data_IF_189880175645
#
_entry.id   IF_189880175645
#
_cell.length_a   1.000
_cell.length_b   1.000
_cell.length_c   1.000
_cell.angle_alpha   90.00
_cell.angle_beta   90.00
_cell.angle_gamma   90.00
#
_symmetry.space_group_name_H-M   'P 1'
#
loop_
_entity.id
_entity.type
_entity.pdbx_description
1 polymer ?
#
# COMPACT_ATOMS: atom_id res chain seq x y z
N UNK A 1 -35.89 -10.95 -16.39
CA UNK A 1 -36.91 -12.03 -15.10
C UNK A 1 -35.51 -13.04 -15.19
N UNK A 2 -34.67 -13.66 -14.92
CA UNK A 2 -33.72 -15.14 -14.61
C UNK A 2 -33.90 -15.18 -12.98
N UNK A 3 -34.47 -16.43 -12.23
CA UNK A 3 -34.04 -16.67 -11.09
C UNK A 3 -32.52 -17.79 -11.02
N UNK A 4 -32.14 -16.64 -9.92
CA UNK A 4 -30.24 -16.65 -9.51
C UNK A 4 -30.34 -17.93 -9.18
N UNK A 5 -29.20 -18.74 -8.79
CA UNK A 5 -28.81 -19.50 -8.13
C UNK A 5 -27.88 -19.37 -7.49
N UNK A 6 -27.83 -20.04 -5.80
CA UNK A 6 -26.89 -19.88 -5.21
C UNK A 6 -26.61 -21.15 -4.17
N UNK A 7 -24.92 -21.78 -4.42
CA UNK A 7 -25.09 -22.85 -3.48
C UNK A 7 -26.23 -23.99 -4.06
N UNK A 8 -26.65 -24.02 -5.67
CA UNK A 8 -27.75 -24.78 -5.78
C UNK A 8 -28.61 -24.45 -5.41
N UNK A 9 -29.38 -23.51 -4.92
CA UNK A 9 -30.62 -23.05 -4.57
C UNK A 9 -31.20 -22.28 -5.05
N UNK A 10 -32.55 -22.13 -5.63
CA UNK A 10 -33.34 -21.15 -6.57
C UNK A 10 -33.71 -19.95 -5.88
N UNK A 11 -33.38 -19.23 -6.28
CA UNK A 11 -33.83 -17.68 -5.03
C UNK A 11 -34.57 -17.19 -6.01
N UNK A 12 -35.70 -16.77 -5.59
CA UNK A 12 -36.86 -15.97 -5.87
C UNK A 12 -36.74 -14.93 -7.00
N UNK A 13 -36.91 -14.78 -8.01
CA UNK A 13 -36.75 -13.75 -9.10
C UNK A 13 -37.07 -11.95 -8.17
N UNK A 14 -37.90 -12.14 -7.23
CA UNK A 14 -38.33 -11.12 -6.65
C UNK A 14 -37.02 -10.19 -5.56
N UNK A 15 -36.83 -11.20 -5.60
CA UNK A 15 -35.44 -10.89 -4.21
C UNK A 15 -34.15 -10.03 -4.91
N UNK A 16 -33.96 -8.93 -4.95
CA UNK A 16 -33.13 -7.38 -5.62
C UNK A 16 -31.58 -7.91 -4.72
N UNK A 17 -31.54 -8.30 -3.39
CA UNK A 17 -30.18 -8.83 -2.89
C UNK A 17 -30.50 -9.70 -1.64
N UNK A 18 -29.32 -10.48 -1.28
CA UNK A 18 -29.65 -11.96 -0.22
C UNK A 18 -28.32 -11.91 0.78
N UNK A 19 -28.84 -11.68 1.69
CA UNK A 19 -28.47 -11.63 3.04
C UNK A 19 -27.89 -12.97 3.09
N UNK A 20 -26.61 -12.99 3.77
CA UNK A 20 -26.05 -14.30 3.99
C UNK A 20 -25.09 -14.14 5.49
N UNK A 21 -25.42 -15.25 6.22
CA UNK A 21 -24.37 -14.83 7.30
C UNK A 21 -23.38 -17.05 6.54
N UNK A 22 -22.50 -17.17 5.95
CA UNK A 22 -21.51 -18.27 5.50
C UNK A 22 -20.96 -19.38 6.72
N UNK A 23 -21.55 -18.78 7.73
CA UNK A 23 -20.76 -19.83 8.80
C UNK A 23 -21.78 -20.89 9.42
N UNK A 24 -23.23 -20.49 8.46
CA UNK A 24 -24.43 -20.59 9.30
C UNK A 24 -25.44 -21.13 8.37
N UNK A 25 -25.73 -21.07 7.51
CA UNK A 25 -26.69 -21.53 6.24
C UNK A 25 -26.93 -22.79 6.29
N UNK A 26 -28.21 -22.90 6.42
CA UNK A 26 -29.27 -24.39 6.19
C UNK A 26 -29.88 -23.83 5.52
N UNK A 27 -30.39 -24.15 4.12
CA UNK A 27 -31.63 -23.61 3.45
C UNK A 27 -32.53 -24.74 3.98
N UNK A 28 -32.58 -25.78 4.57
CA UNK A 28 -33.19 -26.64 4.93
C UNK A 28 -34.65 -26.12 6.26
N UNK A 29 -33.80 -25.32 6.95
CA UNK A 29 -34.43 -24.84 8.10
C UNK A 29 -34.92 -23.34 8.56
N UNK A 30 -34.24 -22.67 7.00
CA UNK A 30 -34.71 -21.21 7.22
C UNK A 30 -33.35 -20.53 7.62
N UNK A 31 -32.49 -21.29 7.82
CA UNK A 31 -31.32 -20.33 8.71
C UNK A 31 -30.05 -19.76 8.31
N UNK A 32 -29.67 -18.60 8.46
CA UNK A 32 -28.27 -18.26 7.50
C UNK A 32 -28.54 -17.29 6.45
N UNK A 33 -29.50 -16.41 6.06
CA UNK A 33 -30.06 -16.14 4.69
C UNK A 33 -31.53 -15.46 4.67
N UNK A 34 -31.52 -14.16 4.30
CA UNK A 34 -32.76 -13.50 3.99
C UNK A 34 -32.47 -13.07 2.67
N UNK A 35 -33.54 -12.64 2.03
CA UNK A 35 -33.82 -12.18 0.78
C UNK A 35 -34.03 -10.89 1.07
N UNK A 36 -33.62 -9.56 0.37
CA UNK A 36 -34.21 -8.47 0.28
C UNK A 36 -35.21 -7.81 -0.70
N UNK A 37 -36.28 -8.00 -0.47
CA UNK A 37 -37.09 -7.35 -1.85
C UNK A 37 -36.89 -5.96 -2.05
N UNK A 38 -37.57 -5.29 -2.83
CA UNK A 38 -38.10 -4.00 -3.11
C UNK A 38 -38.64 -2.93 -2.56
N UNK A 39 -39.70 -3.88 -2.03
CA UNK A 39 -40.78 -3.25 -1.08
C UNK A 39 -40.75 -3.87 0.14
N UNK A 40 -39.93 -4.48 0.30
CA UNK A 40 -39.77 -4.90 1.76
C UNK A 40 -38.84 -4.10 3.13
N UNK A 41 -38.75 -3.83 4.00
CA UNK A 41 -37.85 -3.32 4.94
C UNK A 41 -37.54 -4.79 5.97
N UNK A 42 -36.41 -5.19 5.81
CA UNK A 42 -35.60 -6.13 6.94
C UNK A 42 -35.28 -5.86 7.91
N UNK A 43 -36.07 -6.11 9.16
CA UNK A 43 -35.35 -5.91 10.16
C UNK A 43 -34.76 -6.57 10.81
N UNK A 44 -33.27 -6.60 11.31
CA UNK A 44 -32.83 -7.66 11.76
C UNK A 44 -32.24 -7.46 13.65
N UNK A 45 -32.14 -8.21 14.40
CA UNK A 45 -32.48 -7.89 15.54
C UNK A 45 -32.05 -9.20 16.26
N UNK A 46 -31.94 -9.21 17.68
CA UNK A 46 -32.03 -10.53 18.73
C UNK A 46 -33.68 -10.89 18.70
N UNK A 47 -34.37 -9.96 18.17
CA UNK A 47 -36.02 -10.57 18.17
C UNK A 47 -36.56 -10.44 16.99
N UNK A 48 -35.82 -9.56 15.91
CA UNK A 48 -36.39 -9.76 14.47
C UNK A 48 -35.41 -10.63 13.66
N UNK A 49 -35.72 -11.77 13.21
CA UNK A 49 -34.90 -12.99 12.32
C UNK A 49 -34.41 -13.44 13.32
N UNK A 50 -34.37 -13.35 14.50
CA UNK A 50 -33.10 -14.02 15.12
C UNK A 50 -33.39 -15.60 15.37
N UNK A 51 -34.26 -16.32 14.55
CA UNK A 51 -34.36 -17.83 14.27
C UNK A 51 -33.58 -17.75 12.75
N UNK A 52 -33.36 -16.99 12.01
CA UNK A 52 -32.50 -16.95 10.55
C UNK A 52 -31.18 -17.01 11.16
N UNK A 53 -30.78 -15.92 12.10
CA UNK A 53 -29.52 -15.52 12.48
C UNK A 53 -28.94 -15.70 13.84
N UNK A 54 -28.94 -17.04 14.17
CA UNK A 54 -29.06 -17.09 15.43
C UNK A 54 -27.64 -16.63 16.77
N UNK A 55 -26.53 -16.25 15.48
CA UNK A 55 -25.16 -15.59 16.56
C UNK A 55 -26.07 -14.14 16.76
N UNK A 56 -27.02 -13.49 16.46
CA UNK A 56 -27.06 -12.42 16.97
C UNK A 56 -27.59 -11.78 18.90
N UNK A 57 -26.60 -12.42 19.40
CA UNK A 57 -26.64 -12.73 20.91
C UNK A 57 -27.00 -11.54 21.48
N UNK A 58 -27.44 -12.16 23.19
CA UNK A 58 -27.87 -11.49 23.91
C UNK A 58 -27.76 -9.69 24.06
N UNK A 59 -26.53 -9.01 23.58
CA UNK A 59 -26.05 -7.76 23.64
C UNK A 59 -26.73 -6.84 22.49
N UNK A 60 -27.24 -7.97 21.51
CA UNK A 60 -27.97 -7.21 19.91
C UNK A 60 -29.48 -6.92 20.52
N UNK A 61 -29.42 -5.15 20.18
CA UNK A 61 -30.85 -4.82 20.29
C UNK A 61 -32.37 -5.64 19.56
N UNK A 62 -32.99 -5.63 20.05
CA UNK A 62 -34.59 -6.34 19.79
C UNK A 62 -34.62 -5.96 18.02
N UNK A 63 -34.09 -4.81 17.57
CA UNK A 63 -34.19 -4.74 16.20
C UNK A 63 -32.88 -3.51 16.11
N UNK A 64 -31.99 -4.16 15.82
CA UNK A 64 -30.90 -3.72 16.04
C UNK A 64 -30.75 -2.73 14.58
N UNK A 65 -30.86 -3.50 13.42
CA UNK A 65 -30.54 -2.52 11.76
C UNK A 65 -32.17 -2.77 11.13
N UNK A 66 -32.74 -1.97 10.28
CA UNK A 66 -33.51 -1.83 9.09
C UNK A 66 -32.45 -2.20 8.03
N UNK A 67 -32.90 -2.88 6.78
CA UNK A 67 -32.28 -2.90 5.97
C UNK A 67 -33.07 -2.73 4.84
N UNK A 68 -32.89 -1.68 4.06
CA UNK A 68 -34.17 -1.61 3.03
C UNK A 68 -33.10 -1.75 1.67
N UNK A 69 -33.99 -2.06 0.52
CA UNK A 69 -33.58 -1.46 -1.06
C UNK A 69 -33.95 -0.16 -1.41
N UNK A 70 -33.01 0.75 -2.14
CA UNK A 70 -33.38 1.61 -2.69
C UNK A 70 -33.87 1.27 -4.16
N UNK A 71 -34.67 1.11 -4.69
CA UNK A 71 -35.27 0.94 -6.19
C UNK A 71 -34.70 2.28 -6.68
N UNK A 72 -34.63 3.38 -6.74
CA UNK A 72 -33.69 4.47 -7.09
C UNK A 72 -32.27 4.79 -7.25
N UNK A 73 -31.47 4.51 -5.93
CA UNK A 73 -30.03 4.15 -6.42
C UNK A 73 -29.50 2.78 -6.26
N UNK A 74 -30.43 2.26 -6.55
CA UNK A 74 -30.27 0.58 -6.74
C UNK A 74 -29.29 0.16 -5.72
N UNK A 75 -29.38 1.22 -4.69
CA UNK A 75 -28.42 0.52 -3.17
C UNK A 75 -29.17 0.17 -2.33
N UNK A 76 -28.27 -0.72 -1.18
CA UNK A 76 -28.89 -1.03 0.41
C UNK A 76 -28.91 0.29 1.13
N UNK A 77 -30.07 0.26 1.81
CA UNK A 77 -29.84 1.73 2.68
C UNK A 77 -29.92 0.51 4.27
N UNK A 78 -29.19 0.83 5.53
CA UNK A 78 -28.92 0.41 6.58
C UNK A 78 -29.37 1.55 7.88
N UNK A 79 -30.54 1.12 8.45
CA UNK A 79 -30.36 2.40 9.51
C UNK A 79 -30.00 1.37 10.72
N UNK A 80 -29.40 1.83 11.81
CA UNK A 80 -29.34 1.11 12.84
C UNK A 80 -30.03 2.02 13.69
N UNK A 81 -30.55 1.12 14.48
CA UNK A 81 -31.37 1.58 15.63
C UNK A 81 -30.97 0.87 17.06
N UNK A 82 -29.57 0.49 17.12
CA UNK A 82 -28.50 0.45 18.29
C UNK A 82 -28.23 1.27 19.46
N UNK A 83 -28.41 1.49 20.46
CA UNK A 83 -28.67 2.74 21.75
C UNK A 83 -27.03 2.99 21.93
N UNK A 84 -25.96 2.42 21.85
CA UNK A 84 -24.61 1.91 21.44
C UNK A 84 -23.95 2.48 20.93
N UNK A 85 -24.15 3.05 19.51
CA UNK A 85 -23.52 2.68 18.05
C UNK A 85 -23.05 1.57 18.12
N UNK A 86 -23.70 1.19 16.90
CA UNK A 86 -22.85 -0.27 16.08
C UNK A 86 -22.23 0.25 14.84
N UNK A 87 -20.72 -0.59 14.85
CA UNK A 87 -20.32 -0.21 13.36
C UNK A 87 -21.09 -1.49 12.34
N UNK A 88 -21.58 -0.99 11.50
CA UNK A 88 -22.05 -1.92 10.54
C UNK A 88 -21.31 -1.96 9.29
N UNK A 89 -20.54 -2.91 9.49
CA UNK A 89 -20.01 -3.25 8.22
C UNK A 89 -20.47 -4.27 6.89
N UNK A 90 -20.36 -3.61 6.16
CA UNK A 90 -20.63 -4.63 4.76
C UNK A 90 -19.95 -4.80 4.03
N UNK A 91 -19.86 -6.08 3.06
CA UNK A 91 -18.99 -6.75 2.36
C UNK A 91 -20.24 -7.49 1.45
N UNK A 92 -19.92 -6.87 0.16
CA UNK A 92 -20.20 -7.29 -1.35
C UNK A 92 -19.86 -8.59 -1.72
N UNK A 93 -20.24 -9.54 -1.50
CA UNK A 93 -19.76 -11.35 -2.17
C UNK A 93 -20.75 -10.99 -3.68
N UNK A 94 -19.78 -10.87 -4.52
CA UNK A 94 -20.52 -11.84 -6.03
C UNK A 94 -20.64 -12.66 -6.05
N UNK A 95 -21.79 -12.90 -6.51
CA UNK A 95 -22.34 -14.23 -7.03
C UNK A 95 -21.28 -14.98 -8.09
N UNK A 96 -19.85 -14.61 -8.92
CA UNK A 96 -18.99 -15.65 -9.32
C UNK A 96 -17.79 -16.27 -8.57
N UNK A 97 -18.17 -16.41 -7.61
CA UNK A 97 -17.44 -17.77 -6.39
C UNK A 97 -18.04 -18.84 -6.77
N UNK A 98 -19.07 -19.08 -7.07
CA UNK A 98 -19.90 -20.80 -7.04
C UNK A 98 -19.78 -21.14 -8.38
N UNK A 99 -19.29 -22.54 -8.89
CA UNK A 99 -19.04 -23.21 -10.46
C UNK A 99 -20.46 -22.94 -10.91
N UNK A 100 -20.84 -22.42 -11.72
CA UNK A 100 -22.04 -22.29 -12.69
C UNK A 100 -21.08 -22.68 -14.09
N UNK A 101 -21.49 -24.00 -14.56
CA UNK A 101 -21.01 -24.04 -16.09
C UNK A 101 -21.85 -23.33 -16.85
N UNK A 102 -21.09 -22.83 -17.73
CA UNK A 102 -20.84 -22.32 -19.12
C UNK A 102 -22.80 -21.49 -19.34
N UNK A 103 -22.63 -19.89 -19.64
CA UNK A 103 -23.39 -19.50 -20.74
C UNK A 103 -21.83 -18.51 -21.30
N UNK A 104 -22.25 -18.33 -22.80
CA UNK A 104 -21.15 -17.22 -23.45
C UNK A 104 -20.39 -15.90 -22.97
N UNK A 105 -19.71 -15.82 -23.67
CA UNK A 105 -18.71 -14.60 -23.07
C UNK A 105 -19.68 -13.09 -23.02
N UNK A 106 -20.00 -13.00 -22.53
CA UNK A 106 -19.99 -11.42 -22.06
C UNK A 106 -18.61 -10.82 -21.94
N UNK A 107 -17.96 -10.11 -22.72
CA UNK A 107 -16.72 -9.19 -22.55
C UNK A 107 -16.78 -8.55 -21.59
N UNK A 108 -16.00 -9.24 -20.21
CA UNK A 108 -16.26 -7.86 -18.81
C UNK A 108 -14.87 -7.31 -19.31
N UNK A 109 -14.97 -6.00 -19.91
CA UNK A 109 -13.84 -5.39 -19.75
C UNK A 109 -13.50 -5.15 -18.51
N UNK A 110 -11.79 -5.85 -18.28
CA UNK A 110 -11.43 -5.63 -17.20
C UNK A 110 -11.25 -4.26 -16.52
N UNK A 111 -11.85 -3.69 -15.13
CA UNK A 111 -11.95 -2.55 -14.60
C UNK A 111 -10.22 -1.94 -14.72
N UNK A 112 -9.93 -1.16 -15.72
CA UNK A 112 -8.40 -0.86 -15.95
C UNK A 112 -8.04 0.37 -14.63
N UNK A 113 -7.73 0.35 -14.42
CA UNK A 113 -6.85 1.34 -13.83
C UNK A 113 -6.63 2.83 -14.17
N UNK A 114 -7.10 3.22 -15.26
CA UNK A 114 -6.50 4.11 -16.34
C UNK A 114 -6.54 5.73 -15.45
N UNK A 115 -7.46 5.59 -15.27
CA UNK A 115 -7.48 7.15 -14.91
C UNK A 115 -6.49 7.99 -14.00
N UNK A 116 -5.49 7.44 -13.39
CA UNK A 116 -4.94 7.91 -11.96
C UNK A 116 -3.13 7.76 -12.36
N UNK A 117 -3.24 6.61 -13.53
CA UNK A 117 -1.50 6.29 -13.60
C UNK A 117 -1.29 7.41 -14.55
N UNK A 118 -1.96 7.56 -15.68
CA UNK A 118 -1.86 8.80 -17.09
C UNK A 118 -1.65 10.04 -16.38
N UNK A 119 -1.66 10.51 -15.19
CA UNK A 119 -1.74 11.66 -14.49
C UNK A 119 -0.25 11.80 -14.01
N UNK A 120 -0.06 11.36 -13.66
CA UNK A 120 1.61 10.95 -12.93
C UNK A 120 2.76 10.78 -13.93
N UNK A 121 2.90 10.13 -14.99
CA UNK A 121 4.10 9.96 -15.90
C UNK A 121 3.35 9.44 -17.11
N UNK A 122 3.90 10.70 -18.01
CA UNK A 122 3.39 9.98 -19.79
C UNK A 122 3.89 8.77 -20.00
N UNK A 123 5.25 8.22 -19.65
CA UNK A 123 5.74 7.26 -19.90
C UNK A 123 5.39 5.71 -19.64
N UNK A 124 4.33 6.37 -18.14
CA UNK A 124 3.72 4.95 -17.94
C UNK A 124 2.45 4.31 -18.87
N UNK A 125 2.25 3.19 -19.09
CA UNK A 125 1.58 2.71 -19.75
C UNK A 125 0.32 1.71 -19.31
N UNK A 126 -0.64 1.55 -18.92
CA UNK A 126 -1.01 0.82 -18.42
C UNK A 126 -1.33 -0.82 -19.57
N UNK A 127 -0.89 -1.97 -19.30
CA UNK A 127 -0.99 -2.99 -20.16
C UNK A 127 -2.14 -3.48 -20.22
N UNK A 128 -2.64 -4.36 -21.27
CA UNK A 128 -3.66 -4.76 -21.50
C UNK A 128 -4.22 -5.87 -20.77
N UNK A 129 -5.17 -6.01 -20.24
CA UNK A 129 -5.57 -7.84 -19.61
C UNK A 129 -5.63 -8.80 -20.17
N UNK A 130 -5.36 -9.02 -21.30
CA UNK A 130 -5.61 -9.88 -22.14
C UNK A 130 -4.08 -10.37 -22.60
N UNK A 131 -3.28 -9.57 -22.45
CA UNK A 131 -1.81 -9.33 -22.67
C UNK A 131 -0.89 -10.06 -21.34
N UNK A 132 -1.54 -9.85 -20.37
CA UNK A 132 -1.07 -9.91 -19.27
C UNK A 132 -1.66 -11.18 -18.70
N UNK A 133 -3.13 -12.15 -18.87
CA UNK A 133 -3.17 -12.99 -18.39
C UNK A 133 -2.53 -14.15 -19.32
N UNK A 134 -1.83 -13.64 -20.85
CA UNK A 134 -1.27 -14.31 -21.79
C UNK A 134 0.08 -14.69 -21.41
N UNK A 135 0.56 -13.30 -20.59
CA UNK A 135 1.98 -13.46 -20.04
C UNK A 135 2.10 -14.60 -19.24
N UNK A 136 0.85 -14.35 -18.30
CA UNK A 136 1.28 -15.77 -16.95
C UNK A 136 1.00 -17.04 -17.54
N UNK A 137 0.29 -17.37 -18.40
CA UNK A 137 0.31 -18.55 -18.78
C UNK A 137 1.00 -18.97 -19.47
N UNK A 138 1.94 -18.25 -20.57
CA UNK A 138 3.51 -18.12 -20.94
C UNK A 138 4.50 -18.48 -20.16
N UNK A 139 4.81 -17.90 -18.87
CA UNK A 139 5.77 -17.95 -18.05
C UNK A 139 4.99 -19.36 -16.96
N UNK A 140 4.39 -19.56 -16.57
CA UNK A 140 3.68 -20.66 -16.07
C UNK A 140 4.11 -21.85 -17.36
N UNK A 141 4.20 -21.53 -17.98
CA UNK A 141 4.28 -22.74 -19.10
C UNK A 141 6.00 -23.25 -19.45
N UNK A 142 6.53 -22.03 -19.56
CA UNK A 142 8.12 -21.50 -20.00
C UNK A 142 8.90 -22.57 -19.04
N UNK A 143 9.22 -23.75 -18.94
CA UNK A 143 10.55 -24.35 -18.26
C UNK A 143 11.90 -23.82 -18.08
N UNK A 144 11.94 -22.85 -18.60
CA UNK A 144 13.03 -22.62 -18.97
C UNK A 144 13.24 -21.53 -17.55
N UNK A 145 11.69 -20.84 -16.96
CA UNK A 145 11.57 -19.72 -15.87
C UNK A 145 12.38 -20.21 -14.29
N UNK A 146 12.57 -19.54 -13.36
CA UNK A 146 13.17 -19.82 -12.51
C UNK A 146 11.72 -20.71 -11.70
N UNK A 147 12.26 -21.93 -10.91
CA UNK A 147 11.14 -23.04 -10.07
C UNK A 147 10.06 -22.20 -9.43
N UNK A 148 10.53 -21.01 -8.61
CA UNK A 148 9.40 -19.89 -7.71
C UNK A 148 8.78 -19.36 -8.09
N UNK A 149 8.72 -19.12 -9.88
CA UNK A 149 7.88 -18.36 -10.79
C UNK A 149 7.01 -19.43 -10.92
N UNK A 150 7.06 -20.72 -11.47
CA UNK A 150 5.77 -22.09 -11.69
C UNK A 150 5.39 -22.19 -10.36
N UNK A 151 5.79 -21.69 -9.00
CA UNK A 151 5.98 -22.48 -7.99
C UNK A 151 4.53 -21.31 -7.24
N UNK A 152 4.64 -20.26 -7.72
CA UNK A 152 3.60 -19.14 -7.91
C UNK A 152 2.37 -18.59 -8.33
N UNK A 153 2.92 -18.93 -9.86
CA UNK A 153 2.26 -19.16 -10.93
C UNK A 153 1.04 -19.94 -10.41
N UNK A 154 1.46 -20.99 -9.81
CA UNK A 154 0.58 -22.49 -9.92
C UNK A 154 -0.34 -22.72 -8.82
N UNK A 155 0.18 -21.42 -7.79
CA UNK A 155 -0.56 -21.18 -6.39
C UNK A 155 -1.87 -20.37 -7.06
N UNK A 156 -3.18 -21.09 -6.69
CA UNK A 156 -4.42 -19.92 -6.56
C UNK A 156 -4.47 -18.82 -6.27
N UNK A 157 -4.91 -18.00 -7.36
CA UNK A 157 -4.72 -16.37 -6.50
C UNK A 157 -3.54 -15.43 -6.47
N UNK A 158 -2.56 -16.10 -6.92
CA UNK A 158 -1.38 -15.25 -7.32
C UNK A 158 -1.04 -14.62 -8.31
N UNK A 159 -1.96 -15.23 -9.42
CA UNK A 159 -1.42 -14.78 -10.87
C UNK A 159 -1.63 -13.29 -10.60
N UNK A 160 -0.70 -12.21 -11.80
CA UNK A 160 -1.41 -11.13 -12.45
C UNK A 160 -2.01 -10.82 -13.08
N UNK A 161 -2.99 -9.62 -12.21
CA UNK A 161 -4.13 -9.43 -12.90
C UNK A 161 -3.87 -7.89 -13.38
N UNK A 162 -2.89 -7.29 -13.22
CA UNK A 162 -3.11 -5.82 -13.66
C UNK A 162 -1.60 -5.74 -14.19
N UNK A 163 -1.14 -4.97 -15.02
CA UNK A 163 -0.13 -4.50 -15.24
C UNK A 163 0.67 -3.13 -16.10
N UNK A 164 1.35 -2.81 -15.93
CA UNK A 164 2.39 -1.36 -16.00
C UNK A 164 3.24 -1.41 -16.79
N UNK A 165 3.65 -1.06 -18.01
CA UNK A 165 5.09 -0.33 -18.51
C UNK A 165 5.20 0.77 -18.06
N UNK A 166 6.92 0.85 -17.43
CA UNK A 166 7.46 2.05 -17.65
C UNK A 166 8.71 1.81 -18.43
N UNK A 167 8.42 2.98 -19.61
CA UNK A 167 9.89 2.46 -20.36
C UNK A 167 9.41 1.31 -21.34
N UNK A 168 10.95 0.44 -21.29
CA UNK A 168 11.21 -0.93 -21.83
C UNK A 168 10.90 -2.08 -20.85
N UNK A 169 10.33 -1.64 -19.31
CA UNK A 169 10.07 -2.45 -18.12
C UNK A 169 8.75 -2.83 -18.10
N UNK A 170 8.22 -4.00 -18.00
CA UNK A 170 6.78 -4.11 -17.69
C UNK A 170 6.85 -5.01 -16.27
N UNK A 171 6.22 -4.24 -15.58
CA UNK A 171 5.62 -4.86 -14.22
C UNK A 171 4.37 -5.19 -13.78
N UNK A 172 4.15 -6.68 -13.99
CA UNK A 172 2.73 -7.51 -13.48
C UNK A 172 2.23 -7.70 -12.21
N UNK A 173 1.36 -7.15 -11.67
CA UNK A 173 1.03 -7.55 -10.36
C UNK A 173 -0.64 -8.70 -9.98
N UNK A 174 0.06 -8.85 -8.91
CA UNK A 174 -1.36 -9.88 -8.68
C UNK A 174 -2.00 -9.08 -7.73
N UNK A 175 -3.55 -9.28 -7.93
CA UNK A 175 -4.74 -8.72 -7.06
C UNK A 175 -4.21 -8.83 -5.62
N UNK A 176 -4.33 -7.52 -4.84
CA UNK A 176 -4.34 -7.28 -2.80
C UNK A 176 -4.45 -8.50 -2.14
N UNK A 177 -3.55 -8.85 -1.34
CA UNK A 177 -3.78 -9.96 -0.45
C UNK A 177 -3.08 -9.07 1.00
N UNK A 178 -4.42 -9.67 2.04
CA UNK A 178 -4.15 -9.52 3.27
C UNK A 178 -4.24 -10.05 3.84
N UNK A 179 -3.01 -9.71 4.92
CA UNK A 179 -2.29 -10.72 6.17
C UNK A 179 -3.52 -10.66 7.09
N UNK A 180 -3.44 -11.57 8.34
CA UNK A 180 -4.38 -12.05 9.13
C UNK A 180 -4.54 -10.26 10.10
N UNK A 181 -3.28 -9.54 10.36
CA UNK A 181 -2.73 -8.46 10.92
C UNK A 181 -3.03 -6.80 9.92
N UNK A 182 -3.80 -7.21 8.90
CA UNK A 182 -5.02 -6.20 7.95
C UNK A 182 -3.63 -6.06 7.32
N UNK A 183 -2.25 -5.98 7.22
CA UNK A 183 -1.06 -5.59 6.08
C UNK A 183 -1.66 -6.25 4.30
N UNK A 184 -1.50 -5.07 3.65
CA UNK A 184 -1.70 -5.35 1.97
C UNK A 184 -0.36 -5.57 1.32
N UNK A 185 -0.47 -6.58 0.51
CA UNK A 185 0.43 -7.15 -0.33
C UNK A 185 0.17 -7.32 -1.77
N UNK A 186 0.88 -7.45 -2.42
CA UNK A 186 0.62 -7.53 -4.46
C UNK A 186 2.21 -8.52 -4.27
N UNK A 187 2.02 -9.32 -5.00
CA UNK A 187 3.19 -9.81 -6.02
C UNK A 187 3.52 -9.45 -7.17
N UNK A 188 5.10 -8.71 -7.71
CA UNK A 188 5.32 -8.16 -8.55
C UNK A 188 5.64 -9.05 -9.72
N UNK A 189 5.68 -9.40 -10.97
CA UNK A 189 6.25 -10.00 -11.90
C UNK A 189 6.66 -9.49 -12.82
N UNK A 190 8.37 -9.36 -13.02
CA UNK A 190 9.25 -8.67 -13.81
C UNK A 190 10.12 -9.22 -14.44
N UNK A 191 11.13 -8.84 -15.64
CA UNK A 191 12.14 -9.68 -16.42
C UNK A 191 13.45 -9.68 -15.41
N UNK A 192 13.93 -10.24 -15.22
CA UNK A 192 15.41 -10.22 -14.12
C UNK A 192 16.65 -9.55 -15.24
N UNK A 193 16.27 -9.60 -16.29
CA UNK A 193 17.26 -8.80 -17.43
C UNK A 193 18.03 -10.10 -18.32
N UNK A 194 17.66 -11.05 -17.82
CA UNK A 194 18.15 -12.29 -18.75
C UNK A 194 17.39 -12.97 -19.25
N UNK A 195 15.77 -12.06 -19.19
CA UNK A 195 14.48 -13.37 -19.91
C UNK A 195 13.81 -13.97 -18.85
N UNK A 196 14.87 -13.99 -17.71
CA UNK A 196 13.81 -14.80 -16.42
C UNK A 196 13.20 -13.70 -15.96
N UNK A 197 11.49 -13.96 -15.66
CA UNK A 197 10.46 -13.47 -14.82
C UNK A 197 10.76 -13.84 -13.48
N UNK A 198 10.62 -12.94 -12.02
CA UNK A 198 11.18 -13.00 -11.17
C UNK A 198 9.70 -12.60 -10.31
N UNK A 199 9.04 -13.48 -9.34
CA UNK A 199 7.78 -12.78 -8.64
C UNK A 199 8.86 -11.60 -7.23
N UNK A 200 8.09 -10.61 -7.16
CA UNK A 200 8.96 -9.72 -6.01
C UNK A 200 7.33 -9.57 -5.34
N UNK A 201 7.84 -8.99 -3.76
CA UNK A 201 6.92 -8.53 -2.72
C UNK A 201 6.70 -7.24 -2.61
N UNK A 202 5.49 -6.31 -2.73
CA UNK A 202 4.78 -5.44 -2.35
C UNK A 202 4.16 -5.53 -0.86
N UNK A 203 4.37 -4.46 -0.36
CA UNK A 203 3.70 -4.67 1.29
C UNK A 203 3.19 -3.19 1.26
N UNK A 204 2.44 -2.73 2.22
CA UNK A 204 1.78 -1.27 2.96
C UNK A 204 2.32 -0.93 3.74
N UNK A 205 3.50 0.02 3.98
CA UNK A 205 4.14 -0.02 5.08
C UNK A 205 3.37 1.50 6.01
N UNK A 206 3.28 0.79 7.39
CA UNK A 206 2.35 1.60 8.61
C UNK A 206 2.96 2.85 8.94
N UNK A 207 4.18 2.60 9.06
CA UNK A 207 5.26 3.68 9.44
C UNK A 207 5.50 4.61 9.01
N UNK A 208 5.14 4.43 7.26
CA UNK A 208 6.00 5.13 5.94
C UNK A 208 4.77 5.50 5.21
N UNK A 209 3.38 4.99 5.48
CA UNK A 209 2.02 5.22 4.66
C UNK A 209 2.21 4.48 3.58
N UNK A 210 3.33 4.51 2.73
CA UNK A 210 2.93 4.12 1.74
C UNK A 210 3.46 2.61 1.05
N UNK A 211 3.44 2.05 0.18
CA UNK A 211 3.86 0.85 -1.00
C UNK A 211 5.08 0.84 -0.71
N UNK A 212 5.99 0.03 -0.44
CA UNK A 212 7.06 -0.69 0.02
C UNK A 212 7.53 -1.57 -1.26
N UNK A 213 8.69 -2.03 -1.77
CA UNK A 213 8.97 -3.55 -2.60
C UNK A 213 10.06 -3.75 -1.49
N UNK A 214 10.18 -5.26 -1.65
CA UNK A 214 10.63 -6.63 -0.89
C UNK A 214 11.33 -7.47 -1.59
N UNK A 215 12.93 -7.70 -2.34
CA UNK A 215 12.71 -8.65 -2.79
C UNK A 215 12.66 -9.82 -2.42
N UNK A 216 12.53 -9.97 -1.03
CA UNK A 216 12.11 -11.49 -0.39
C UNK A 216 12.16 -11.39 1.28
N UNK A 217 11.60 -12.64 1.59
CA UNK A 217 11.53 -12.39 2.90
C UNK A 217 13.53 -13.08 3.83
N UNK A 218 13.60 -12.74 4.75
CA UNK A 218 14.16 -13.44 5.81
C UNK A 218 13.31 -14.94 6.41
N UNK A 219 14.27 -15.86 6.62
CA UNK A 219 13.63 -16.92 6.82
C UNK A 219 13.25 -16.87 8.66
N UNK A 220 13.19 -15.69 9.11
CA UNK A 220 12.09 -15.31 10.44
C UNK A 220 10.95 -15.01 9.70
N UNK A 221 10.92 -14.29 8.49
CA UNK A 221 9.75 -14.42 7.84
C UNK A 221 9.88 -12.47 7.97
N UNK A 222 10.69 -11.98 8.03
CA UNK A 222 10.99 -10.37 8.72
C UNK A 222 11.39 -9.85 7.12
N UNK A 223 10.89 -8.79 6.52
CA UNK A 223 11.06 -8.38 5.02
C UNK A 223 12.53 -7.98 5.01
N UNK A 224 13.05 -8.67 3.78
CA UNK A 224 14.30 -7.60 3.51
C UNK A 224 13.71 -6.27 3.12
N UNK A 225 14.80 -5.42 3.42
CA UNK A 225 14.79 -3.94 3.23
C UNK A 225 16.20 -3.44 2.96
N UNK A 226 17.14 -4.69 3.09
CA UNK A 226 18.23 -4.56 2.20
C UNK A 226 19.17 -4.65 3.57
N UNK A 227 20.21 -5.53 3.61
CA UNK A 227 21.18 -5.14 4.96
C UNK A 227 22.96 -4.91 4.57
N UNK A 228 22.93 -4.53 3.14
CA UNK A 228 24.11 -4.23 2.40
C UNK A 228 23.96 -2.53 3.01
N UNK A 229 25.26 -1.83 3.48
CA UNK A 229 25.31 -0.47 4.11
C UNK A 229 25.71 -0.33 1.83
N UNK A 230 24.68 0.59 1.63
CA UNK A 230 25.72 1.63 0.47
C UNK A 230 25.99 2.42 0.80
N UNK A 231 27.64 1.86 -0.47
CA UNK A 231 28.52 3.07 -0.84
C UNK A 231 28.30 4.17 -1.15
N UNK A 232 28.40 5.55 -0.90
CA UNK A 232 28.36 6.56 -1.56
C UNK A 232 29.54 6.70 -2.52
N UNK A 233 28.66 6.59 -3.84
CA UNK A 233 29.57 6.61 -5.14
C UNK A 233 30.68 8.21 -5.12
N UNK A 234 30.42 8.71 -4.48
CA UNK A 234 31.40 10.31 -4.43
C UNK A 234 32.78 9.99 -3.78
N UNK A 235 32.36 9.11 -2.49
CA UNK A 235 33.38 9.15 -1.46
C UNK A 235 34.00 7.83 -1.14
N UNK A 236 33.49 6.69 -1.69
CA UNK A 236 33.37 5.42 -1.26
C UNK A 236 32.88 5.14 0.18
N UNK A 237 32.69 6.00 1.06
CA UNK A 237 32.26 5.84 1.94
C UNK A 237 30.99 4.90 2.36
N UNK A 238 31.06 3.99 3.18
CA UNK A 238 29.49 3.08 3.73
C UNK A 238 28.79 4.47 4.32
N UNK A 239 27.49 4.09 3.99
CA UNK A 239 26.44 5.08 4.68
C UNK A 239 25.22 4.26 5.18
N UNK A 240 24.82 5.08 6.80
CA UNK A 240 23.74 4.66 7.34
C UNK A 240 22.48 5.43 7.61
N UNK A 241 22.16 6.16 6.44
CA UNK A 241 20.96 7.25 6.87
C UNK A 241 20.08 6.39 6.81
N UNK A 242 19.37 5.66 6.96
CA UNK A 242 18.09 4.90 6.70
C UNK A 242 17.66 4.17 6.03
N UNK A 243 19.02 3.63 4.54
CA UNK A 243 18.81 3.70 3.05
C UNK A 243 17.59 2.94 3.01
N UNK A 244 17.04 1.84 3.87
CA UNK A 244 15.86 1.39 3.12
C UNK A 244 14.76 2.37 2.99
N UNK A 245 14.19 3.71 3.83
CA UNK A 245 13.38 4.18 3.54
C UNK A 245 13.35 4.95 2.24
N UNK A 246 14.54 5.12 1.64
CA UNK A 246 14.22 5.56 0.22
C UNK A 246 14.31 4.22 -0.74
N UNK A 247 15.05 3.48 -0.75
CA UNK A 247 15.69 2.37 -1.52
C UNK A 247 14.39 1.52 -1.52
N UNK A 248 13.47 1.30 -0.45
CA UNK A 248 12.66 0.14 -0.60
C UNK A 248 10.84 0.96 -1.27
N UNK A 249 11.07 2.57 -2.02
CA UNK A 249 9.54 2.64 -2.33
C UNK A 249 10.08 2.85 -3.79
N UNK A 250 8.92 1.89 -4.06
CA UNK A 250 8.29 1.87 -5.53
C UNK A 250 8.57 3.33 -6.82
N UNK A 251 8.63 3.37 -8.03
CA UNK A 251 8.00 4.06 -8.62
C UNK A 251 6.75 4.60 -8.74
N UNK A 252 6.39 6.00 -8.43
CA UNK A 252 5.15 6.40 -8.06
C UNK A 252 4.02 6.38 -9.02
N UNK A 253 4.39 5.61 -10.31
CA UNK A 253 3.33 5.45 -11.25
C UNK A 253 3.06 4.10 -10.70
N UNK A 254 3.97 3.11 -10.07
CA UNK A 254 3.40 1.71 -9.62
C UNK A 254 3.05 2.13 -7.90
N UNK A 255 3.44 2.76 -7.51
CA UNK A 255 2.82 3.28 -6.00
C UNK A 255 1.64 3.92 -6.12
N UNK A 256 1.18 4.59 -7.14
CA UNK A 256 -0.24 4.83 -7.44
C UNK A 256 -1.39 3.82 -8.32
N UNK A 257 -0.72 3.08 -8.66
CA UNK A 257 -0.82 2.01 -9.33
C UNK A 257 -1.68 1.21 -8.44
N UNK A 258 -1.07 0.60 -7.40
CA UNK A 258 -1.06 -0.12 -5.99
C UNK A 258 -2.22 0.66 -5.16
N UNK A 259 -1.95 2.23 -5.14
CA UNK A 259 -3.13 2.82 -4.46
C UNK A 259 -4.76 2.75 -4.66
N UNK A 260 -4.32 2.96 -6.47
CA UNK A 260 -6.19 2.67 -6.85
C UNK A 260 -6.45 1.72 -6.74
N UNK A 261 -5.44 0.66 -6.91
CA UNK A 261 -5.76 -1.03 -6.79
C UNK A 261 -6.39 -0.95 -5.01
N UNK A 262 -5.60 -0.59 -3.93
CA UNK A 262 -6.46 -0.82 -2.81
C UNK A 262 -7.71 0.09 -2.77
N UNK A 263 -7.66 1.72 -3.05
CA UNK A 263 -9.18 2.25 -2.87
C UNK A 263 -10.90 1.68 -4.22
N UNK A 264 -9.96 0.68 -4.89
CA UNK A 264 -10.91 -0.07 -5.29
C UNK A 264 -11.16 -1.53 -5.46
N UNK A 265 -10.60 -1.87 -3.93
CA UNK A 265 -10.36 -3.22 -3.73
C UNK A 265 -9.87 -4.16 -4.21
N UNK A 266 -9.56 -3.83 -5.49
CA UNK A 266 -8.74 -5.47 -6.45
C UNK A 266 -7.93 -6.41 -5.68
N UNK A 267 -8.38 -7.49 -5.26
CA UNK A 267 -7.95 -8.55 -4.22
C UNK A 267 -8.91 -9.48 -3.73
N UNK A 268 -7.86 -10.99 -3.24
CA UNK A 268 -8.45 -11.56 -3.07
C UNK A 268 -9.27 -11.59 -1.63
N UNK A 269 -10.29 -12.08 -1.46
CA UNK A 269 -10.63 -12.51 -0.02
C UNK A 269 -9.54 -13.04 1.26
N UNK A 270 -9.41 -12.19 2.12
CA UNK A 270 -8.51 -12.75 3.23
C UNK A 270 -9.15 -14.14 3.62
N UNK A 271 -8.07 -15.25 3.33
CA UNK A 271 -7.89 -16.35 4.16
C UNK A 271 -6.57 -16.76 5.05
N UNK A 272 -6.81 -17.58 5.52
CA UNK A 272 -5.64 -17.83 6.47
C UNK A 272 -4.49 -18.41 5.87
N UNK A 273 -4.91 -18.73 4.53
CA UNK A 273 -3.58 -19.29 3.69
C UNK A 273 -2.44 -18.48 3.79
N UNK A 274 -2.86 -16.51 3.14
CA UNK A 274 -1.90 -15.68 3.16
C UNK A 274 -0.60 -15.48 3.65
N UNK A 275 -0.34 -15.87 5.39
CA UNK A 275 0.47 -15.84 6.23
C UNK A 275 1.88 -17.23 5.59
N UNK A 276 1.34 -18.21 5.22
CA UNK A 276 1.79 -18.97 4.82
C UNK A 276 2.23 -19.00 3.88
N UNK A 277 1.79 -18.47 2.07
CA UNK A 277 1.73 -18.30 0.98
C UNK A 277 3.56 -17.47 1.14
N UNK A 278 3.71 -16.26 2.02
CA UNK A 278 4.46 -15.74 1.83
C UNK A 278 5.92 -16.58 2.73
N UNK A 279 5.23 -16.66 3.71
CA UNK A 279 6.59 -17.67 4.31
C UNK A 279 6.78 -18.87 3.43
N UNK A 280 6.41 -19.47 2.59
CA UNK A 280 6.36 -20.33 2.03
C UNK A 280 7.33 -20.16 0.88
N UNK A 281 6.92 -19.64 -0.25
CA UNK A 281 8.06 -19.09 -1.53
C UNK A 281 8.41 -18.03 -1.87
N UNK A 282 8.24 -16.96 -0.54
CA UNK A 282 9.38 -15.66 -0.70
C UNK A 282 10.17 -15.84 0.36
N UNK A 283 10.40 -16.89 0.59
CA UNK A 283 12.11 -16.95 1.66
C UNK A 283 13.38 -16.66 1.15
N UNK A 284 14.36 -16.00 1.74
CA UNK A 284 15.62 -15.99 0.19
C UNK A 284 15.70 -17.31 0.56
N UNK A 285 16.08 -18.43 0.91
CA UNK A 285 16.32 -19.56 0.27
C UNK A 285 15.77 -20.20 -0.82
N UNK A 286 14.30 -20.14 -0.96
CA UNK A 286 13.42 -20.33 -1.88
C UNK A 286 14.29 -19.52 -2.89
N UNK A 287 14.54 -18.16 -2.94
CA UNK A 287 14.94 -17.46 -4.85
C UNK A 287 16.53 -18.13 -4.45
N UNK A 288 17.21 -18.43 -3.84
CA UNK A 288 18.25 -19.56 -3.99
C UNK A 288 18.41 -20.65 -4.50
N UNK A 289 17.63 -21.38 -3.96
CA UNK A 289 17.45 -22.67 -4.70
C UNK A 289 17.23 -22.76 -6.05
N UNK A 290 16.30 -21.57 -6.37
CA UNK A 290 15.44 -21.09 -7.94
C UNK A 290 17.26 -20.27 -8.72
N UNK A 291 18.09 -20.49 -7.97
CA UNK A 291 19.23 -19.54 -9.01
C UNK A 291 19.21 -18.14 -8.72
N UNK A 292 18.54 -17.63 -8.28
CA UNK A 292 18.20 -16.33 -8.48
C UNK A 292 18.98 -15.37 -7.27
N UNK A 293 20.05 -14.92 -7.71
CA UNK A 293 20.79 -13.85 -7.00
C UNK A 293 20.46 -12.69 -6.51
N UNK A 294 19.65 -12.33 -5.82
CA UNK A 294 18.58 -11.16 -5.67
C UNK A 294 19.82 -10.21 -4.63
N UNK A 295 20.22 -9.95 -5.32
CA UNK A 295 21.11 -8.70 -5.27
C UNK A 295 20.39 -7.13 -5.21
N UNK A 296 19.58 -6.69 -4.75
CA UNK A 296 18.80 -5.60 -4.66
C UNK A 296 19.65 -4.27 -5.30
N UNK A 297 20.55 -4.08 -4.44
CA UNK A 297 21.64 -2.71 -3.84
C UNK A 297 22.24 -2.92 -5.06
N UNK A 298 22.85 -4.11 -5.82
CA UNK A 298 23.33 -4.12 -7.33
C UNK A 298 22.74 -3.39 -7.81
N UNK A 299 21.47 -2.97 -8.21
CA UNK A 299 20.80 -2.16 -9.07
C UNK A 299 20.19 -0.50 -8.64
N UNK A 300 21.05 -0.44 -7.23
CA UNK A 300 20.98 0.87 -7.13
C UNK A 300 22.13 1.71 -7.30
N UNK A 301 22.07 2.91 -7.19
CA UNK A 301 23.09 4.42 -7.16
C UNK A 301 22.97 5.36 -6.39
N UNK A 302 23.78 5.17 -5.83
CA UNK A 302 23.57 6.24 -4.00
C UNK A 302 23.82 7.88 -4.38
N UNK A 303 23.81 8.66 -4.17
CA UNK A 303 23.92 10.10 -3.91
C UNK A 303 24.17 10.41 -2.56
N UNK A 304 24.98 10.70 -1.63
CA UNK A 304 24.38 11.13 -0.06
C UNK A 304 24.99 13.08 -0.45
N UNK A 305 24.21 13.64 -0.02
CA UNK A 305 23.74 14.84 0.82
C UNK A 305 24.77 15.33 1.43
N UNK A 306 25.69 16.14 1.36
CA UNK A 306 26.49 16.49 2.47
C UNK A 306 25.63 17.52 3.14
N UNK A 307 25.86 18.12 4.43
CA UNK A 307 24.79 19.01 5.11
C UNK A 307 25.32 19.00 6.95
N UNK A 308 25.04 20.20 6.96
CA UNK A 308 25.06 20.07 8.39
C UNK A 308 23.98 19.78 9.27
N UNK A 309 24.24 19.02 10.09
CA UNK A 309 22.94 18.32 10.90
C UNK A 309 22.30 17.31 10.11
N UNK A 310 22.40 16.59 9.08
CA UNK A 310 21.63 15.55 8.37
C UNK A 310 21.92 14.21 9.12
N UNK A 311 22.78 14.04 9.66
CA UNK A 311 23.31 12.98 10.92
C UNK A 311 22.60 12.47 11.79
N UNK A 312 21.93 13.71 12.75
CA UNK A 312 21.44 14.23 13.94
C UNK A 312 20.70 12.51 14.16
N UNK A 313 19.83 12.62 13.14
CA UNK A 313 18.56 11.83 13.05
C UNK A 313 18.82 10.58 11.89
N UNK A 314 18.42 9.45 12.35
CA UNK A 314 18.63 7.71 11.63
C UNK A 314 16.89 7.62 11.84
N UNK A 315 16.15 7.50 10.83
CA UNK A 315 14.87 6.63 10.62
C UNK A 315 15.30 5.13 10.90
N UNK A 316 14.81 4.19 12.15
CA UNK A 316 14.82 3.38 12.65
C UNK A 316 16.42 2.84 13.42
N UNK A 317 16.61 4.28 14.02
CA UNK A 317 17.73 3.87 14.58
C UNK A 317 17.69 5.17 15.52
N UNK A 318 16.53 6.53 15.90
CA UNK A 318 16.22 7.12 16.50
C UNK A 318 17.38 8.87 16.40
N UNK A 319 18.16 9.52 17.44
CA UNK A 319 19.25 10.61 17.45
C UNK A 319 20.28 9.91 17.76
N UNK A 320 21.26 9.97 17.06
CA UNK A 320 22.88 9.43 16.76
C UNK A 320 23.71 10.42 17.92
N UNK A 321 22.93 11.64 18.48
CA UNK A 321 23.52 12.13 19.39
C UNK A 321 22.53 12.30 20.67
N UNK A 322 23.51 13.17 22.15
CA UNK A 322 22.75 12.88 23.04
C UNK A 322 21.46 13.88 22.56
N UNK A 323 20.35 14.27 23.44
CA UNK A 323 18.97 14.87 22.83
C UNK A 323 19.26 16.31 22.78
N UNK A 324 20.09 16.90 23.23
CA UNK A 324 19.68 18.19 23.22
C UNK A 324 21.21 18.67 22.19
N UNK A 325 22.02 18.06 21.59
CA UNK A 325 22.75 17.99 20.74
C UNK A 325 22.18 17.79 19.43
N UNK A 326 21.86 16.27 19.23
CA UNK A 326 20.45 16.04 18.41
C UNK A 326 19.50 17.67 17.86
N UNK A 327 19.25 17.77 18.77
CA UNK A 327 17.67 18.91 18.56
C UNK A 327 18.41 20.03 17.87
N UNK A 328 20.18 20.28 18.70
CA UNK A 328 20.44 21.53 18.62
C UNK A 328 21.07 21.43 17.16
N UNK A 329 21.72 20.31 16.33
CA UNK A 329 22.21 20.21 14.73
C UNK A 329 20.49 20.23 14.08
N UNK A 330 19.63 20.08 14.18
CA UNK A 330 18.27 19.82 13.50
C UNK A 330 18.20 21.00 13.16
N UNK A 331 17.85 22.10 14.18
CA UNK A 331 17.17 23.55 14.45
C UNK A 331 18.28 24.26 13.83
N UNK A 332 19.53 24.03 13.75
CA UNK A 332 20.36 24.66 12.96
C UNK A 332 20.99 23.69 11.84
N UNK A 333 20.12 22.98 11.30
CA UNK A 333 20.90 22.15 9.96
C UNK A 333 20.76 22.91 8.85
N UNK A 334 21.79 22.89 8.02
CA UNK A 334 22.53 23.76 7.24
C UNK A 334 22.54 22.75 5.61
N UNK A 335 21.54 22.95 4.83
CA UNK A 335 22.08 22.31 3.18
C UNK A 335 22.64 22.80 2.78
N UNK A 336 23.52 21.86 1.40
CA UNK A 336 23.55 23.12 0.38
C UNK A 336 22.74 23.45 -0.47
N UNK A 337 23.32 24.95 -0.66
CA UNK A 337 23.45 25.90 -1.67
C UNK A 337 22.80 25.28 -3.06
N UNK A 338 21.56 25.92 -3.35
CA UNK A 338 20.49 25.43 -4.13
C UNK A 338 20.20 24.00 -4.46
N UNK A 339 20.41 23.01 -3.29
CA UNK A 339 19.45 21.77 -2.89
C UNK A 339 17.82 21.74 -2.21
N UNK A 340 17.75 23.09 -1.68
CA UNK A 340 16.45 22.79 -1.02
C UNK A 340 15.55 23.97 -2.11
N UNK A 341 14.43 23.80 -2.40
CA UNK A 341 13.47 24.26 -3.05
C UNK A 341 12.99 25.64 -2.27
N UNK A 342 12.54 26.69 -3.29
CA UNK A 342 12.58 27.89 -2.83
C UNK A 342 10.34 27.88 -2.81
N UNK A 343 9.95 27.39 -1.94
CA UNK A 343 8.91 27.12 -1.23
C UNK A 343 7.92 28.37 -1.43
N UNK A 344 7.94 29.85 -1.96
CA UNK A 344 7.23 30.56 -2.58
C UNK A 344 6.50 30.12 -3.71
N UNK A 345 7.79 29.26 -4.49
CA UNK A 345 7.09 29.44 -5.98
C UNK A 345 5.66 28.27 -5.83
N UNK A 346 4.65 28.28 -6.65
CA UNK A 346 4.07 27.13 -6.90
C UNK A 346 4.61 25.40 -6.99
N UNK A 347 4.15 24.58 -6.66
CA UNK A 347 4.97 23.41 -6.86
C UNK A 347 4.21 23.09 -8.64
N UNK A 348 5.78 22.31 -9.12
CA UNK A 348 5.12 22.02 -10.18
C UNK A 348 4.10 20.99 -10.47
N UNK A 349 3.86 19.97 -9.51
CA UNK A 349 2.77 19.06 -9.18
C UNK A 349 2.23 18.96 -8.28
N UNK A 350 0.57 18.52 -7.93
CA UNK A 350 0.65 17.70 -6.47
C UNK A 350 -0.31 16.88 -6.82
N UNK A 351 -0.06 15.65 -5.88
CA UNK A 351 -0.99 14.50 -5.70
C UNK A 351 -1.61 14.05 -4.40
N UNK A 352 -2.46 13.13 -4.43
CA UNK A 352 -3.31 13.07 -3.19
C UNK A 352 -2.65 11.27 -2.93
N UNK A 353 -1.96 11.25 -2.06
CA UNK A 353 -2.19 9.69 -0.91
C UNK A 353 -2.40 9.44 0.47
N UNK A 354 -2.84 8.17 0.27
CA UNK A 354 -3.11 7.59 1.80
C UNK A 354 -2.24 7.42 3.11
N UNK A 355 -1.02 8.08 3.63
CA UNK A 355 -0.62 7.48 4.38
C UNK A 355 -1.38 6.38 5.85
N UNK A 356 -1.32 4.98 5.93
CA UNK A 356 -1.86 4.42 7.01
C UNK A 356 -1.82 4.47 7.93
N UNK A 357 -1.32 5.50 8.77
CA UNK A 357 -1.56 6.06 10.30
C UNK A 357 -1.64 7.66 9.89
N UNK A 358 -1.94 8.22 9.51
CA UNK A 358 -2.30 9.26 9.24
C UNK A 358 -3.21 10.12 7.97
N UNK A 359 -3.60 9.35 7.67
CA UNK A 359 -5.10 9.12 6.88
C UNK A 359 -4.61 9.99 5.25
N UNK A 360 -5.19 10.56 4.77
CA UNK A 360 -5.30 11.76 3.67
C UNK A 360 -3.82 12.91 3.72
N UNK A 361 -3.23 12.70 2.66
CA UNK A 361 -1.93 13.28 2.44
C UNK A 361 -1.69 14.00 0.94
N UNK A 362 -1.66 15.15 1.38
CA UNK A 362 -1.45 15.91 -0.12
C UNK A 362 0.14 15.79 -0.12
N UNK A 363 0.67 15.92 -1.75
CA UNK A 363 2.21 15.62 -2.08
C UNK A 363 2.49 16.95 -2.85
N UNK A 364 3.14 17.45 -2.55
CA UNK A 364 3.64 19.00 -3.53
C UNK A 364 5.23 18.46 -4.11
N UNK A 365 5.30 18.78 -5.33
CA UNK A 365 6.80 18.18 -5.69
C UNK A 365 7.12 19.57 -6.17
N UNK A 366 8.33 19.78 -6.06
CA UNK A 366 8.81 21.00 -6.23
C UNK A 366 10.43 20.45 -7.13
N UNK A 367 11.04 21.17 -7.56
CA UNK A 367 11.93 21.03 -8.80
C UNK A 367 13.17 21.89 -8.46
N UNK A 368 14.37 21.29 -8.31
CA UNK A 368 15.49 22.33 -8.10
C UNK A 368 16.73 21.52 -8.58
N UNK A 369 17.54 23.01 -9.70
CA UNK A 369 18.75 22.32 -10.34
C UNK A 369 19.98 22.26 -8.85
N UNK A 370 20.12 20.77 -9.10
CA UNK A 370 21.30 20.58 -7.69
C UNK A 370 22.43 19.67 -8.35
N UNK A 371 23.64 20.19 -8.58
CA UNK A 371 24.82 19.29 -9.37
C UNK A 371 24.21 19.09 -10.36
N UNK A 372 24.08 19.79 -11.47
CA UNK A 372 23.89 19.47 -12.80
C UNK A 372 22.69 18.92 -13.32
N UNK A 373 21.73 18.36 -12.00
CA UNK A 373 20.76 17.47 -11.61
C UNK A 373 19.44 18.10 -11.74
N UNK A 374 18.14 17.79 -11.95
CA UNK A 374 17.06 17.92 -11.70
C UNK A 374 16.40 17.29 -10.72
N UNK A 375 16.42 17.55 -9.66
CA UNK A 375 16.25 16.85 -8.41
C UNK A 375 14.49 16.89 -8.08
N UNK A 376 13.69 16.52 -7.48
CA UNK A 376 12.37 16.34 -7.37
C UNK A 376 12.39 16.26 -5.88
N UNK A 377 11.64 17.20 -4.78
CA UNK A 377 11.56 17.02 -4.04
C UNK A 377 9.57 17.10 -3.90
N UNK A 378 9.87 15.69 -3.08
CA UNK A 378 8.10 15.66 -3.19
C UNK A 378 7.40 16.06 -1.36
N UNK A 379 7.01 16.48 -1.11
CA UNK A 379 6.61 17.13 0.30
C UNK A 379 5.58 16.60 0.45
N UNK A 380 5.24 16.29 1.19
CA UNK A 380 3.95 15.58 1.98
C UNK A 380 3.56 16.21 3.35
N UNK A 381 2.34 16.22 3.26
CA UNK A 381 1.30 16.77 4.43
C UNK A 381 0.45 16.23 4.86
N UNK A 382 -0.03 15.80 5.63
CA UNK A 382 -0.96 15.07 6.21
C UNK A 382 -2.58 15.72 7.14
N UNK A 383 -3.62 15.44 6.07
CA UNK A 383 -4.87 16.48 6.51
C UNK A 383 -5.25 16.67 7.97
N UNK A 384 -4.67 15.32 8.82
CA UNK A 384 -5.42 15.90 10.11
C UNK A 384 -4.65 16.29 11.20
N UNK A 385 -3.29 16.15 11.20
CA UNK A 385 -2.39 16.34 12.08
C UNK A 385 -1.27 17.95 11.19
N UNK A 386 -1.21 18.14 10.05
CA UNK A 386 -0.73 18.58 9.64
C UNK A 386 1.37 18.50 9.62
N UNK A 387 1.05 17.37 9.66
CA UNK A 387 2.54 16.55 9.97
C UNK A 387 3.27 17.22 8.31
N UNK A 388 4.77 17.27 8.75
CA UNK A 388 5.16 17.80 7.31
C UNK A 388 6.47 16.54 6.75
N UNK A 389 6.70 16.31 6.07
CA UNK A 389 7.86 15.88 5.64
C UNK A 389 8.60 15.27 4.32
N UNK A 390 9.61 14.72 4.12
CA UNK A 390 9.84 14.95 2.85
C UNK A 390 9.13 12.82 2.60
N UNK A 391 8.45 12.73 1.55
CA UNK A 391 8.22 11.44 1.48
C UNK A 391 9.53 10.77 0.65
N UNK A 392 9.84 11.61 -0.79
CA UNK A 392 11.33 11.26 -0.89
C UNK A 392 12.30 12.51 -1.69
N UNK A 393 13.13 12.66 -2.30
CA UNK A 393 13.99 13.20 -2.81
C UNK A 393 14.28 12.16 -3.90
N UNK A 394 14.01 12.29 -5.64
CA UNK A 394 13.89 11.49 -6.72
C UNK A 394 14.78 12.88 -7.53
N UNK A 395 15.67 12.11 -8.70
CA UNK A 395 16.29 12.45 -9.90
C UNK A 395 15.14 12.37 -10.88
N UNK A 396 14.54 14.01 -11.64
CA UNK A 396 13.41 13.85 -12.11
C UNK A 396 13.94 12.95 -13.36
N UNK A 397 13.15 11.87 -13.88
CA UNK A 397 13.02 11.04 -14.99
C UNK A 397 14.59 10.03 -14.55
N UNK A 398 14.54 10.15 -13.53
CA UNK A 398 15.59 8.90 -13.13
C UNK A 398 14.99 6.87 -13.49
N UNK A 399 16.07 6.45 -13.87
CA UNK A 399 15.95 5.01 -14.24
C UNK A 399 14.80 4.26 -13.37
N UNK A 400 14.16 3.12 -14.08
CA UNK A 400 13.85 2.50 -12.99
C UNK A 400 14.10 1.18 -12.78
N UNK A 401 14.36 0.38 -11.38
CA UNK A 401 15.03 -1.00 -11.72
C UNK A 401 14.13 -2.04 -11.83
N UNK A 402 14.78 -3.38 -12.18
CA UNK A 402 13.93 -4.10 -12.54
C UNK A 402 12.87 -4.72 -11.59
N UNK A 403 13.16 -3.91 -10.12
CA UNK A 403 12.31 -3.88 -8.85
C UNK A 403 11.17 -3.17 -9.08
N UNK A 404 10.78 -2.21 -10.27
CA UNK A 404 9.29 -1.00 -9.80
C UNK A 404 10.15 0.07 -8.96
N UNK A 405 11.59 0.00 -8.30
CA UNK A 405 12.05 1.12 -7.65
C UNK A 405 12.87 2.20 -8.25
N UNK A 406 12.96 3.16 -8.34
CA UNK A 406 14.10 4.23 -8.71
C UNK A 406 15.55 3.70 -8.31
N UNK A 407 16.23 3.62 -9.29
CA UNK A 407 18.22 3.17 -9.83
C UNK A 407 18.77 4.52 -8.90
N UNK A 408 18.68 5.56 -9.22
CA UNK A 408 19.33 6.77 -8.27
C UNK A 408 18.79 7.70 -7.03
N UNK A 409 19.48 6.95 -6.09
CA UNK A 409 18.98 7.22 -4.69
C UNK A 409 19.43 8.44 -3.85
N UNK A 410 18.91 9.64 -3.84
CA UNK A 410 19.18 10.75 -2.64
C UNK A 410 18.95 10.51 -1.48
N UNK A 411 20.14 9.90 -0.58
CA UNK A 411 19.57 10.34 0.64
C UNK A 411 20.55 11.58 1.19
N UNK A 412 19.70 12.05 2.32
CA UNK A 412 19.90 13.72 2.94
C UNK A 412 19.90 13.15 4.29
N UNK A 413 19.80 11.98 5.11
CA UNK A 413 19.79 11.73 6.35
C UNK A 413 18.87 12.00 7.18
N UNK A 414 18.45 12.97 7.95
CA UNK A 414 17.37 13.21 8.79
C UNK A 414 16.30 14.09 7.61
N UNK A 415 16.65 14.48 6.69
CA UNK A 415 15.19 14.70 6.09
C UNK A 415 14.60 13.39 4.97
N UNK A 416 15.02 12.24 5.38
CA UNK A 416 14.71 11.04 4.95
C UNK A 416 13.98 10.26 6.17
N UNK A 417 13.42 11.14 7.57
CA UNK A 417 13.15 11.03 8.76
C UNK A 417 11.63 10.32 8.15
N UNK A 418 10.75 9.45 8.49
CA UNK A 418 9.45 9.19 8.65
C UNK A 418 8.42 9.99 9.07
N UNK A 419 7.24 10.38 9.09
CA UNK A 419 6.12 11.34 9.93
C UNK A 419 6.17 10.17 11.11
N UNK A 420 5.79 8.95 10.97
CA UNK A 420 6.00 7.79 11.97
C UNK A 420 6.94 6.96 12.44
N UNK A 421 7.31 6.78 13.09
CA UNK A 421 8.73 5.68 13.77
C UNK A 421 7.41 4.78 14.53
N UNK A 422 8.41 3.46 14.82
CA UNK A 422 8.54 2.27 15.85
C UNK A 422 9.14 3.08 17.45
N UNK A 423 8.41 2.89 18.33
CA UNK A 423 8.93 3.27 20.19
C UNK A 423 10.18 2.79 19.85
N UNK A 424 10.29 1.35 19.38
CA UNK A 424 11.56 0.40 19.43
C UNK A 424 12.65 1.30 19.18
N UNK A 425 12.66 1.95 18.36
CA UNK A 425 13.54 2.15 16.96
C UNK A 425 13.32 4.12 17.56
N UNK A 426 13.54 4.72 18.60
CA UNK A 426 13.68 6.21 18.95
C UNK A 426 14.21 6.03 19.98
N UNK A 427 15.83 5.30 19.91
CA UNK A 427 16.25 5.06 21.26
C UNK A 427 17.03 6.58 21.72
N UNK A 428 17.43 7.27 22.38
CA UNK A 428 17.81 8.56 23.40
C UNK A 428 16.80 9.61 22.58
N UNK A 429 15.28 10.12 22.17
CA UNK A 429 14.46 10.77 21.70
C UNK A 429 13.59 10.21 22.99
N UNK A 430 12.65 11.45 23.36
CA UNK A 430 12.09 11.96 24.75
C UNK A 430 11.00 11.97 23.79
N UNK A 431 10.03 11.14 24.64
CA UNK A 431 8.56 11.45 24.68
C UNK A 431 7.86 12.57 25.04
N UNK A 432 7.02 13.12 24.32
CA UNK A 432 6.94 14.50 24.53
C UNK A 432 7.74 15.86 24.20
N UNK A 433 8.79 15.37 24.02
CA UNK A 433 9.54 16.17 23.59
C UNK A 433 10.09 16.57 22.03
N UNK A 434 10.64 15.45 21.41
CA UNK A 434 11.00 14.69 20.25
C UNK A 434 9.91 13.81 19.51
N UNK A 435 9.21 13.30 20.17
CA UNK A 435 7.82 12.35 19.48
C UNK A 435 6.91 12.68 20.46
N UNK A 436 5.75 12.21 19.93
CA UNK A 436 4.50 12.12 20.49
C UNK A 436 3.84 10.47 20.21
N UNK A 437 3.41 9.92 21.74
CA UNK A 437 2.77 8.58 21.51
C UNK A 437 1.56 8.88 20.45
N UNK A 438 1.22 7.46 19.82
CA UNK A 438 0.59 7.18 19.01
C UNK A 438 -0.44 5.95 19.98
N UNK A 439 -1.57 5.94 19.13
CA UNK A 439 -2.82 4.93 19.98
C UNK A 439 -2.27 3.25 19.15
N UNK A 440 -2.58 2.56 20.77
CA UNK A 440 -1.61 0.97 20.29
C UNK A 440 -0.20 1.27 20.67
N UNK A 441 0.58 1.97 21.16
CA UNK A 441 1.84 2.29 22.13
C UNK A 441 2.78 1.86 21.04
N UNK A 442 2.78 1.03 19.95
CA UNK A 442 3.77 0.85 19.23
C UNK A 442 4.56 1.94 18.50
N UNK A 443 3.90 2.62 18.17
CA UNK A 443 4.10 3.95 16.82
C UNK A 443 4.12 5.25 18.09
N UNK A 444 4.72 5.96 16.97
CA UNK A 444 5.44 7.38 17.30
C UNK A 444 5.23 8.20 16.76
N UNK A 445 4.26 9.59 16.55
CA UNK A 445 4.38 10.58 15.75
C UNK A 445 5.85 11.34 16.07
N UNK A 446 6.83 11.51 14.72
CA UNK A 446 7.55 12.36 14.54
C UNK A 446 7.46 14.03 14.35
N UNK A 447 6.36 14.11 14.20
CA UNK A 447 6.59 15.66 13.95
C UNK A 447 7.36 16.98 14.82
N UNK A 448 7.30 16.05 15.93
CA UNK A 448 7.85 17.26 17.16
C UNK A 448 9.42 17.45 16.36
N UNK A 449 10.39 15.98 15.90
CA UNK A 449 11.63 16.24 15.60
C UNK A 449 11.59 16.89 13.72
N UNK A 450 10.40 16.87 13.28
CA UNK A 450 10.37 17.07 11.95
C UNK A 450 9.90 18.57 12.05
N UNK A 451 9.39 19.24 13.30
CA UNK A 451 9.36 20.64 12.81
C UNK A 451 10.25 21.40 13.10
N UNK A 452 11.73 20.84 13.76
CA UNK A 452 12.79 21.78 14.33
C UNK A 452 13.12 21.83 13.29
N UNK A 453 13.60 20.76 11.89
CA UNK A 453 13.99 21.07 10.45
C UNK A 453 13.82 22.72 9.96
N UNK A 454 15.13 23.57 9.74
CA UNK A 454 14.19 24.91 9.17
C UNK A 454 13.60 24.72 7.28
N UNK A 455 13.93 23.71 6.65
CA UNK A 455 12.91 23.66 5.65
C UNK A 455 11.76 23.29 5.86
N UNK A 456 11.15 22.45 6.55
CA UNK A 456 9.94 22.74 7.39
C UNK A 456 9.46 24.15 7.86
N UNK A 457 9.79 24.74 8.66
CA UNK A 457 9.37 25.90 8.83
C UNK A 457 8.87 27.05 7.70
N UNK A 458 10.16 27.10 6.46
CA UNK A 458 9.78 27.73 5.30
C UNK A 458 9.35 27.04 4.87
N UNK A 459 8.97 25.69 4.42
CA UNK A 459 7.74 25.30 3.53
C UNK A 459 6.11 26.22 4.24
N UNK A 460 6.00 25.71 5.54
CA UNK A 460 4.59 26.59 6.39
C UNK A 460 4.57 27.67 6.05
N UNK A 461 5.71 28.41 6.48
CA UNK A 461 5.42 29.92 6.31
C UNK A 461 5.34 30.19 4.65
N UNK A 462 5.60 29.81 3.58
CA UNK A 462 5.27 29.47 1.93
C UNK A 462 3.78 30.10 1.89
N UNK A 463 2.87 28.72 2.66
CA UNK A 463 1.58 28.06 2.96
C UNK A 463 0.63 29.28 3.48
N UNK A 464 -0.04 30.21 3.12
CA UNK A 464 -1.14 30.63 4.01
C UNK A 464 -1.96 29.38 4.85
N UNK A 465 -2.05 29.16 5.98
CA UNK A 465 -2.76 28.44 6.14
C UNK A 465 -4.02 29.26 6.11
N UNK A 466 -5.16 27.91 5.44
CA UNK A 466 -6.13 27.79 5.31
C UNK A 466 -6.63 27.55 6.89
N UNK A 467 -6.83 28.30 7.93
CA UNK A 467 -7.62 28.45 9.00
C UNK A 467 -8.72 27.47 8.60
N UNK A 468 -8.90 26.38 8.72
CA UNK A 468 -10.41 25.84 8.84
C UNK A 468 -11.25 25.67 9.80
#
# INVERSE_FOLDING_TARGET
AGASIYEGQLIDPSVAFLAIDPAQIDWKNDIGYKGIRADEDVVLGREAHARRFPQMQDTTSRKHVTVRFDGQSQALLFTDHSLNGTMVTSGRIDPLDAPLYKAEPHEEKPIVPERYVRTLDKQARILDAAYVAQKAVEWGSDRTQPSITHDVLAAKGLDPIVGIGLGDKEFMFSGLIATQDGRLHSLCYADDGNGRVVPHMYYKSNSDGGWRMSPYLYEDGVYNKGDIPLQDRSSGRRVEYGQYTQATKPDESIAALLEEMERMQIGAATSDYTRDIFRSFFKKSSYERSGIDENYFSALSVECVAGYGLDAYVSGKGFKYEPDVARGMLESMRLPVGFTPDFRNKPQRSYQTEHTMLGNTTVEVYVVMYNGKELEWHVATDEASGTVWLDRIAVKGGEVTKYGTRRNLVLAGALNAKPVDYRSQTPNMIEGEDYDMMAGRTYVSMKKTLDRMPWVRDYRRSRPMIMR
#
